data_IF_333544844861
#
_entry.id   IF_333544844861
#
_cell.length_a   1.000
_cell.length_b   1.000
_cell.length_c   1.000
_cell.angle_alpha   90.00
_cell.angle_beta   90.00
_cell.angle_gamma   90.00
#
_symmetry.space_group_name_H-M   'P 1'
#
loop_
_entity.id
_entity.type
_entity.pdbx_description
1 polymer ?
#
# COMPACT_ATOMS: atom_id res chain seq x y z
N UNK A 1 -0.56 -2.12 -5.87
CA UNK A 1 -0.61 -2.43 -4.48
C UNK A 1 0.13 -0.65 -4.04
N UNK A 2 -0.18 -0.26 -2.91
CA UNK A 2 0.87 1.22 -2.35
C UNK A 2 1.41 0.37 -1.14
N UNK A 3 2.79 1.19 -1.48
CA UNK A 3 4.07 1.24 -0.03
C UNK A 3 4.08 2.43 0.76
N UNK A 4 4.48 2.05 1.78
CA UNK A 4 4.50 3.36 2.04
C UNK A 4 5.91 3.38 3.16
N UNK A 5 6.82 4.34 3.41
CA UNK A 5 8.21 4.09 4.62
C UNK A 5 7.79 4.20 5.63
N UNK A 6 6.53 3.27 6.56
CA UNK A 6 6.60 3.16 7.81
C UNK A 6 7.45 3.64 8.93
N UNK A 7 8.78 3.66 8.57
CA UNK A 7 9.69 4.13 9.70
C UNK A 7 9.80 5.55 9.55
N UNK A 8 9.78 5.69 8.96
CA UNK A 8 10.17 7.73 8.55
C UNK A 8 8.69 8.12 8.93
N UNK A 9 7.43 8.11 9.13
CA UNK A 9 6.14 8.88 9.55
C UNK A 9 5.22 8.37 10.27
N UNK A 10 6.11 7.18 11.39
CA UNK A 10 6.09 6.88 12.71
C UNK A 10 4.39 6.34 12.68
N UNK A 11 4.07 5.46 10.98
CA UNK A 11 2.65 4.68 11.39
C UNK A 11 2.20 4.06 12.71
N UNK A 12 1.37 4.23 12.97
CA UNK A 12 1.39 3.60 14.13
C UNK A 12 0.47 1.94 13.99
N UNK A 13 0.57 0.94 14.47
CA UNK A 13 0.06 -0.09 14.76
C UNK A 13 -1.49 -0.07 15.38
N UNK A 14 -2.05 0.60 15.65
CA UNK A 14 -3.01 0.87 16.58
C UNK A 14 -4.56 0.21 16.18
N UNK A 15 -4.35 0.11 14.64
CA UNK A 15 -5.75 -0.01 13.62
C UNK A 15 -5.72 -1.97 13.60
N UNK A 16 -6.87 -2.59 14.04
CA UNK A 16 -7.38 -3.82 13.80
C UNK A 16 -8.19 -4.04 12.19
N UNK A 17 -7.83 -4.91 11.66
CA UNK A 17 -8.92 -5.28 10.74
C UNK A 17 -9.26 -7.00 10.18
N UNK A 18 -10.22 -6.82 10.13
CA UNK A 18 -10.93 -8.03 9.99
C UNK A 18 -10.08 -8.97 9.15
N UNK A 19 -10.34 -10.35 9.51
CA UNK A 19 -9.05 -11.51 8.32
C UNK A 19 -10.32 -11.95 7.67
N UNK A 20 -10.47 -11.73 6.26
CA UNK A 20 -10.75 -12.53 5.02
C UNK A 20 -10.20 -13.67 4.69
N UNK A 21 -10.94 -15.16 4.39
CA UNK A 21 -10.59 -15.94 3.57
C UNK A 21 -11.48 -16.31 2.78
N UNK A 22 -11.21 -16.80 1.52
CA UNK A 22 -12.09 -17.02 0.64
C UNK A 22 -13.31 -16.28 0.11
N UNK A 23 -12.97 -14.76 0.37
CA UNK A 23 -13.94 -13.67 1.03
C UNK A 23 -15.17 -13.38 1.53
N UNK A 24 -15.40 -14.85 2.77
CA UNK A 24 -15.61 -14.42 4.27
C UNK A 24 -14.94 -13.79 5.01
N UNK A 25 -15.75 -12.81 5.40
CA UNK A 25 -15.25 -12.35 6.90
C UNK A 25 -14.85 -13.10 8.15
N UNK A 26 -14.50 -13.63 8.66
CA UNK A 26 -13.62 -14.19 9.88
C UNK A 26 -13.61 -13.47 11.26
N UNK A 27 -14.60 -14.37 12.60
CA UNK A 27 -14.54 -13.48 13.30
C UNK A 27 -13.22 -12.97 14.14
N UNK A 28 -12.01 -13.48 12.99
CA UNK A 28 -10.59 -13.10 14.22
C UNK A 28 -10.48 -11.73 13.20
N UNK A 29 -10.04 -10.52 13.98
CA UNK A 29 -9.03 -9.30 13.76
C UNK A 29 -7.51 -9.69 13.87
N UNK A 30 -6.86 -8.98 12.98
CA UNK A 30 -5.36 -8.38 12.92
C UNK A 30 -5.28 -7.15 12.93
N UNK A 31 -3.57 -7.29 13.71
CA UNK A 31 -2.86 -5.51 13.69
C UNK A 31 -2.72 -5.52 12.05
N UNK A 32 -3.29 -4.33 12.00
CA UNK A 32 -2.64 -3.08 10.74
C UNK A 32 -2.38 -2.09 10.70
N UNK A 33 -1.37 -1.60 10.59
CA UNK A 33 -0.75 -0.05 10.16
C UNK A 33 -1.77 0.49 9.45
N UNK A 34 -1.79 1.60 10.36
CA UNK A 34 -2.42 3.03 10.08
C UNK A 34 -1.73 3.75 9.05
N UNK A 35 -1.87 3.97 8.32
CA UNK A 35 -1.51 5.48 7.55
C UNK A 35 -1.79 6.63 7.90
N UNK A 36 -1.29 7.60 8.30
CA UNK A 36 -1.93 8.87 8.69
C UNK A 36 -2.21 9.35 7.40
N UNK A 37 -1.31 9.60 6.10
CA UNK A 37 -1.42 10.44 5.56
C UNK A 37 -1.43 9.84 4.24
N UNK A 38 -2.45 10.02 3.38
CA UNK A 38 -2.47 8.95 2.12
C UNK A 38 -1.42 9.92 0.93
N UNK A 39 -0.96 11.16 1.37
CA UNK A 39 0.05 12.20 0.66
C UNK A 39 1.61 10.96 0.90
N UNK A 40 2.09 9.88 1.86
CA UNK A 40 2.81 9.38 2.04
C UNK A 40 2.72 7.75 1.17
N UNK A 41 1.76 7.67 0.11
CA UNK A 41 1.42 6.77 -0.04
C UNK A 41 1.85 6.39 -1.58
N UNK A 42 3.37 5.59 -1.76
CA UNK A 42 4.00 4.98 -3.08
C UNK A 42 2.80 3.97 -3.90
N UNK A 43 2.43 4.44 -5.02
CA UNK A 43 1.45 3.46 -5.61
C UNK A 43 2.63 2.67 -6.33
N UNK A 44 3.17 1.14 -5.94
CA UNK A 44 3.51 0.68 -6.80
C UNK A 44 3.40 -0.16 -8.05
N UNK A 45 3.19 0.31 -9.26
CA UNK A 45 2.98 0.11 -10.41
C UNK A 45 3.11 -0.69 -10.96
N UNK A 46 5.05 -1.36 -10.61
CA UNK A 46 5.35 -2.52 -11.30
C UNK A 46 4.96 -3.61 -10.31
N UNK A 47 4.10 -3.48 -9.70
CA UNK A 47 3.59 -5.13 -9.23
C UNK A 47 1.60 -4.71 -9.44
N UNK A 48 1.52 -3.47 -10.16
CA UNK A 48 0.23 -3.43 -10.32
C UNK A 48 -0.01 -4.94 -11.83
N UNK A 49 -1.30 -5.65 -11.48
CA UNK A 49 -1.45 -6.31 -12.69
C UNK A 49 -1.95 -5.27 -14.18
N UNK A 50 -2.96 -4.35 -13.70
CA UNK A 50 -3.29 -3.53 -14.90
C UNK A 50 -2.64 -1.85 -14.72
N UNK A 51 -1.67 -2.11 -14.41
CA UNK A 51 -0.76 -0.57 -14.37
C UNK A 51 -0.82 0.24 -15.58
N UNK A 52 -1.37 -0.81 -16.84
CA UNK A 52 -1.38 0.08 -18.24
C UNK A 52 -2.09 1.27 -18.24
N UNK A 53 -3.20 1.11 -17.38
CA UNK A 53 -4.02 2.79 -17.32
C UNK A 53 -3.17 3.60 -16.22
N UNK A 54 -2.34 3.45 -15.24
CA UNK A 54 -1.61 4.54 -14.52
C UNK A 54 -0.23 4.84 -15.00
N UNK A 55 0.54 4.15 -15.97
CA UNK A 55 1.87 4.00 -16.87
C UNK A 55 2.04 5.47 -17.16
N UNK A 56 0.65 6.25 -17.81
CA UNK A 56 0.85 7.69 -18.09
C UNK A 56 1.29 8.39 -17.19
N UNK A 57 0.93 8.14 -15.85
CA UNK A 57 1.38 8.91 -14.96
C UNK A 57 2.50 8.76 -13.74
N UNK A 58 3.06 7.80 -14.40
CA UNK A 58 4.61 7.45 -14.04
C UNK A 58 5.40 8.23 -14.33
N UNK A 59 6.83 8.68 -13.73
CA UNK A 59 7.68 9.28 -13.28
C UNK A 59 8.96 8.75 -14.32
N UNK A 60 9.25 8.98 -15.16
CA UNK A 60 10.25 8.38 -15.82
C UNK A 60 11.76 8.26 -14.86
N UNK A 61 12.12 7.06 -14.92
CA UNK A 61 13.25 6.76 -13.89
C UNK A 61 14.42 7.66 -14.23
N UNK A 62 15.46 8.78 -13.62
CA UNK A 62 16.73 9.01 -14.23
C UNK A 62 17.55 7.40 -15.06
N UNK A 63 18.41 7.98 -16.10
CA UNK A 63 18.97 7.20 -16.29
C UNK A 63 20.46 6.45 -15.63
N UNK A 64 20.28 5.00 -15.75
CA UNK A 64 21.28 4.22 -15.32
C UNK A 64 22.71 4.75 -16.07
N UNK A 65 23.67 5.37 -15.74
CA UNK A 65 24.78 5.41 -15.85
C UNK A 65 25.75 4.05 -16.02
#
# INVERSE_FOLDING_TARGET
SVRCQCAVHKCTGSSTAPVYKEHKKMSKTQQCIEHVSPSDLILNTTQMHDAIHVQCFCIPPPPLE
#
